data_IF_462183670701
#
_entry.id   IF_462183670701
#
_cell.length_a   1.000
_cell.length_b   1.000
_cell.length_c   1.000
_cell.angle_alpha   90.00
_cell.angle_beta   90.00
_cell.angle_gamma   90.00
#
_symmetry.space_group_name_H-M   'P 1'
#
loop_
_entity.id
_entity.type
_entity.pdbx_description
1 polymer ?
#
# COMPACT_ATOMS: atom_id res chain seq x y z
N UNK A 1 -6.28 -33.06 -40.21
CA UNK A 1 -5.78 -33.80 -39.07
C UNK A 1 -5.66 -32.70 -38.25
N UNK A 2 -6.68 -31.61 -37.67
CA UNK A 2 -6.90 -30.46 -36.95
C UNK A 2 -6.53 -30.63 -35.72
N UNK A 3 -5.61 -30.45 -34.68
CA UNK A 3 -5.14 -30.77 -33.37
C UNK A 3 -5.51 -28.92 -32.86
N UNK A 4 -6.55 -29.32 -32.49
CA UNK A 4 -7.04 -28.30 -31.62
C UNK A 4 -6.66 -28.17 -30.04
N UNK A 5 -5.62 -27.30 -29.79
CA UNK A 5 -5.22 -26.89 -28.87
C UNK A 5 -5.94 -26.17 -27.66
N UNK A 6 -6.42 -27.00 -26.94
CA UNK A 6 -7.43 -26.14 -25.51
C UNK A 6 -5.91 -25.40 -24.88
N UNK A 7 -5.68 -24.26 -24.81
CA UNK A 7 -5.10 -23.48 -24.17
C UNK A 7 -6.04 -23.27 -22.75
N UNK A 8 -5.12 -23.90 -21.88
CA UNK A 8 -6.17 -23.63 -20.87
C UNK A 8 -5.55 -22.24 -20.39
N UNK A 9 -6.56 -21.27 -20.18
CA UNK A 9 -6.14 -19.97 -19.72
C UNK A 9 -6.44 -19.74 -17.98
N UNK A 10 -5.21 -20.24 -17.24
CA UNK A 10 -5.35 -20.20 -15.93
C UNK A 10 -6.11 -18.89 -15.41
N UNK A 11 -7.37 -18.73 -14.43
CA UNK A 11 -7.77 -17.52 -14.49
C UNK A 11 -7.30 -17.53 -12.79
N UNK A 12 -6.51 -16.62 -12.31
CA UNK A 12 -5.64 -15.87 -11.69
C UNK A 12 -7.00 -15.37 -10.68
N UNK A 13 -7.40 -16.46 -9.77
CA UNK A 13 -8.47 -16.37 -8.99
C UNK A 13 -7.49 -15.03 -7.72
N UNK A 14 -8.26 -13.87 -7.96
CA UNK A 14 -7.79 -12.88 -7.04
C UNK A 14 -8.23 -12.53 -5.53
N UNK A 15 -7.79 -12.60 -4.60
CA UNK A 15 -8.53 -12.74 -3.07
C UNK A 15 -9.83 -12.09 -3.04
N UNK A 16 -10.65 -12.74 -2.61
CA UNK A 16 -11.88 -12.20 -2.33
C UNK A 16 -11.88 -10.51 -1.66
N UNK A 17 -12.55 -9.71 -1.98
CA UNK A 17 -12.42 -8.02 -1.36
C UNK A 17 -13.19 -8.13 -0.45
N UNK A 18 -12.53 -7.35 0.95
CA UNK A 18 -12.98 -7.29 2.10
C UNK A 18 -12.09 -8.08 2.86
N UNK A 19 -11.21 -8.90 2.46
CA UNK A 19 -10.46 -10.18 3.30
C UNK A 19 -9.63 -9.97 4.15
N UNK A 20 -8.91 -10.36 5.09
CA UNK A 20 -7.62 -10.37 5.84
C UNK A 20 -6.60 -10.78 4.76
N UNK A 21 -6.95 -11.54 3.76
CA UNK A 21 -6.07 -11.81 2.38
C UNK A 21 -5.85 -10.54 1.40
N UNK A 22 -7.05 -9.93 1.07
CA UNK A 22 -6.52 -8.98 0.12
C UNK A 22 -6.18 -7.73 0.71
N UNK A 23 -6.97 -7.14 2.13
CA UNK A 23 -5.90 -6.15 2.74
C UNK A 23 -4.47 -6.21 3.09
N UNK A 24 -4.19 -7.42 3.26
CA UNK A 24 -2.60 -8.48 3.23
C UNK A 24 -1.79 -7.79 2.29
N UNK A 25 -2.26 -8.23 0.97
CA UNK A 25 -2.10 -8.27 -0.42
C UNK A 25 -1.92 -6.79 -0.53
N UNK A 26 -2.50 -5.74 -0.39
CA UNK A 26 -2.60 -4.73 -0.75
C UNK A 26 -1.14 -3.82 0.24
N UNK A 27 -1.41 -4.25 1.23
CA UNK A 27 -0.67 -3.55 2.30
C UNK A 27 1.32 -4.04 2.14
N UNK A 28 0.83 -5.60 1.48
CA UNK A 28 2.78 -6.15 0.74
C UNK A 28 2.87 -5.05 -0.37
N UNK A 29 1.79 -4.71 -0.71
CA UNK A 29 2.12 -3.84 -2.36
C UNK A 29 3.46 -2.90 -1.25
N UNK A 30 2.19 -1.93 -0.73
CA UNK A 30 2.44 -0.51 -0.26
C UNK A 30 4.11 -0.92 0.81
N UNK A 31 4.28 -1.63 1.17
CA UNK A 31 5.59 -2.35 1.93
C UNK A 31 7.17 -2.40 1.23
N UNK A 32 6.23 -3.24 -0.08
CA UNK A 32 7.31 -3.46 -0.76
C UNK A 32 8.23 -2.11 -1.71
N UNK A 33 6.78 -0.90 -2.22
CA UNK A 33 7.15 0.08 -2.71
C UNK A 33 8.03 0.80 -1.70
N UNK A 34 7.73 1.11 -0.84
CA UNK A 34 8.28 1.86 0.65
C UNK A 34 9.61 1.46 0.69
N UNK A 35 10.04 -0.30 0.78
CA UNK A 35 11.10 -0.94 0.79
C UNK A 35 12.09 -0.61 0.09
N UNK A 36 12.05 -0.09 -1.23
CA UNK A 36 12.28 -0.29 -2.44
C UNK A 36 12.82 1.19 -2.20
N UNK A 37 12.26 1.80 -1.74
CA UNK A 37 12.62 3.50 -1.63
C UNK A 37 13.53 3.83 -0.21
N UNK A 38 13.47 2.56 0.62
CA UNK A 38 14.36 2.79 2.01
C UNK A 38 15.81 2.25 1.55
N UNK A 39 15.87 1.52 0.94
CA UNK A 39 17.07 0.75 0.03
C UNK A 39 18.03 1.52 -0.58
N UNK A 40 17.17 2.46 -1.47
CA UNK A 40 17.65 3.44 -2.21
C UNK A 40 18.13 4.89 -1.09
N UNK A 41 17.25 5.56 -0.41
CA UNK A 41 17.76 6.15 0.39
C UNK A 41 19.65 5.83 1.88
N UNK A 42 18.93 4.77 1.87
CA UNK A 42 20.44 3.99 2.64
C UNK A 42 21.41 3.79 1.91
N UNK A 43 21.48 3.70 0.82
CA UNK A 43 22.42 3.75 -0.57
C UNK A 43 22.85 2.17 -0.84
N UNK A 44 21.47 1.32 -0.06
CA UNK A 44 21.70 -0.56 -0.73
C UNK A 44 21.54 -0.65 -1.66
N UNK A 45 20.89 0.52 -2.78
CA UNK A 45 20.35 0.23 -3.91
C UNK A 45 21.02 1.99 -4.59
N UNK A 46 21.51 1.70 -5.83
CA UNK A 46 21.48 2.73 -6.60
C UNK A 46 20.36 3.85 -6.97
N UNK A 47 20.27 5.18 -6.48
CA UNK A 47 18.93 5.72 -7.72
C UNK A 47 18.71 5.26 -8.41
N UNK A 48 17.06 5.30 -8.79
CA UNK A 48 17.11 4.80 -9.78
C UNK A 48 15.59 5.56 -10.01
N UNK A 49 15.17 6.25 -10.43
CA UNK A 49 14.37 7.55 -10.78
C UNK A 49 12.93 6.50 -11.07
N UNK A 50 13.37 5.80 -12.07
CA UNK A 50 11.43 5.09 -12.20
C UNK A 50 11.47 4.01 -11.07
N UNK A 51 12.68 3.50 -10.46
CA UNK A 51 11.88 2.61 -9.13
C UNK A 51 11.13 3.57 -8.63
N UNK A 52 12.07 5.06 -8.29
CA UNK A 52 10.81 5.73 -7.24
C UNK A 52 9.72 6.18 -7.50
N UNK A 53 9.52 6.37 -8.96
CA UNK A 53 8.48 6.60 -9.52
C UNK A 53 7.57 5.45 -9.00
N UNK A 54 7.57 4.62 -9.56
CA UNK A 54 6.63 3.34 -9.78
C UNK A 54 6.26 3.27 -8.13
N UNK A 55 7.28 3.79 -7.70
CA UNK A 55 7.12 2.62 -5.60
C UNK A 55 5.66 3.86 -5.42
N UNK A 56 6.17 5.44 -5.82
CA UNK A 56 5.22 6.73 -5.09
C UNK A 56 3.87 6.30 -5.52
N UNK A 57 3.83 5.91 -7.13
CA UNK A 57 2.73 5.39 -7.76
C UNK A 57 2.27 4.64 -7.18
N UNK A 58 2.67 3.44 -6.89
CA UNK A 58 2.04 1.90 -5.70
C UNK A 58 1.42 2.45 -4.82
N UNK A 59 2.04 3.13 -3.42
CA UNK A 59 1.94 4.03 -2.46
C UNK A 59 0.31 4.70 -2.64
N UNK A 60 0.49 5.60 -3.59
CA UNK A 60 -0.45 6.43 -3.91
C UNK A 60 -1.66 5.91 -4.60
N UNK A 61 -1.30 5.07 -5.38
CA UNK A 61 -2.82 4.12 -6.13
C UNK A 61 -3.37 3.40 -4.98
N UNK A 62 -2.82 2.66 -4.43
CA UNK A 62 -3.05 1.66 -3.09
C UNK A 62 -3.63 2.57 -2.10
N UNK A 63 -3.44 3.13 -1.35
CA UNK A 63 -3.56 3.85 -0.38
C UNK A 63 -5.10 4.87 -0.95
N UNK A 64 -5.72 5.03 -1.87
CA UNK A 64 -6.75 5.39 -2.35
C UNK A 64 -7.90 4.78 -2.22
N UNK A 65 -7.33 3.31 -2.41
CA UNK A 65 -8.69 2.03 -2.76
C UNK A 65 -8.53 1.41 -1.66
N UNK A 66 -7.81 1.24 -0.62
CA UNK A 66 -7.62 0.29 0.76
C UNK A 66 -8.80 0.45 1.57
N UNK A 67 -9.18 1.72 1.82
CA UNK A 67 -10.28 1.56 2.94
C UNK A 67 -11.72 1.10 2.18
N UNK A 68 -12.11 0.75 1.08
CA UNK A 68 -13.22 -0.07 0.15
C UNK A 68 -13.13 -1.00 0.73
N UNK A 69 -11.62 -2.11 1.05
CA UNK A 69 -11.49 -3.17 1.60
C UNK A 69 -12.38 -3.55 3.37
N UNK A 70 -12.98 -2.29 3.79
CA UNK A 70 -13.66 -1.99 4.90
C UNK A 70 -14.91 -2.09 5.03
N UNK A 71 -16.05 -2.72 4.05
CA UNK A 71 -17.24 -1.93 4.17
C UNK A 71 -17.60 -2.79 5.71
N UNK A 72 -18.87 -2.31 6.10
CA UNK A 72 -19.56 -2.55 6.93
C UNK A 72 -19.87 -4.17 6.80
N UNK A 73 -19.83 -5.37 8.00
CA UNK A 73 -19.98 -6.41 7.65
C UNK A 73 -18.44 -7.43 7.40
N UNK A 74 -17.78 -6.59 7.47
CA UNK A 74 -16.48 -7.54 6.79
C UNK A 74 -15.30 -7.19 7.93
N UNK A 75 -15.89 -6.81 9.14
CA UNK A 75 -15.08 -6.85 10.45
C UNK A 75 -14.41 -8.09 10.92
N UNK A 76 -15.16 -9.51 10.65
CA UNK A 76 -15.42 -10.47 11.23
C UNK A 76 -13.79 -11.18 10.51
N UNK A 77 -13.12 -12.25 11.24
CA UNK A 77 -12.69 -13.19 10.59
C UNK A 77 -10.74 -12.07 10.93
N UNK A 78 -10.67 -11.03 10.56
CA UNK A 78 -9.41 -10.34 10.55
C UNK A 78 -9.17 -9.60 12.18
N UNK A 79 -8.00 -10.33 12.54
CA UNK A 79 -7.26 -10.17 14.19
C UNK A 79 -6.66 -8.94 13.80
N UNK A 80 -6.00 -8.63 12.84
CA UNK A 80 -4.82 -7.56 12.44
C UNK A 80 -5.55 -6.18 12.53
N UNK A 81 -7.02 -5.94 11.94
CA UNK A 81 -7.75 -5.01 11.62
C UNK A 81 -8.55 -4.45 13.23
N UNK A 82 -8.45 -3.36 13.44
CA UNK A 82 -8.95 -2.85 14.55
C UNK A 82 -10.50 -2.21 14.51
N UNK A 83 -11.07 -2.72 15.42
CA UNK A 83 -12.67 -2.22 15.40
C UNK A 83 -13.16 -0.65 15.40
N UNK A 84 -12.04 0.12 15.39
CA UNK A 84 -12.01 1.40 15.54
C UNK A 84 -12.49 2.07 14.03
N UNK A 85 -11.97 0.97 12.84
CA UNK A 85 -11.95 1.32 11.20
C UNK A 85 -13.23 1.84 11.36
N UNK A 86 -14.20 0.84 11.50
CA UNK A 86 -16.09 0.86 11.79
C UNK A 86 -16.53 2.08 12.65
N UNK A 87 -15.79 2.10 13.48
CA UNK A 87 -16.33 2.91 14.56
C UNK A 87 -16.36 4.38 14.68
N UNK A 88 -15.17 5.00 13.87
CA UNK A 88 -14.22 6.29 13.05
C UNK A 88 -13.84 5.82 11.71
N UNK A 89 -14.76 5.36 10.69
CA UNK A 89 -14.54 5.43 9.13
C UNK A 89 -13.97 6.47 8.68
N UNK A 90 -14.34 7.48 8.83
CA UNK A 90 -13.91 9.23 8.50
C UNK A 90 -12.37 9.62 8.92
N UNK A 91 -12.21 9.31 9.99
CA UNK A 91 -10.35 8.96 10.20
C UNK A 91 -9.83 8.53 9.37
N UNK A 92 -10.47 6.79 9.15
CA UNK A 92 -9.79 5.94 8.79
C UNK A 92 -9.08 6.06 7.12
N UNK A 93 -10.68 6.80 6.60
CA UNK A 93 -10.20 7.26 5.21
C UNK A 93 -9.84 8.97 4.97
N UNK A 94 -9.70 9.39 6.08
CA UNK A 94 -8.77 11.00 5.77
C UNK A 94 -7.21 9.78 5.83
N UNK A 95 -7.01 9.53 7.35
CA UNK A 95 -5.21 9.01 6.90
C UNK A 95 -4.94 8.17 5.90
N UNK A 96 -5.97 7.41 5.14
CA UNK A 96 -5.45 6.72 3.98
C UNK A 96 -5.10 7.68 2.72
N UNK A 97 -6.53 8.48 2.48
CA UNK A 97 -6.38 9.88 1.68
C UNK A 97 -5.42 10.62 1.94
N UNK A 98 -4.75 10.89 3.21
CA UNK A 98 -3.75 11.95 3.15
C UNK A 98 -2.37 11.07 2.59
N UNK A 99 -1.91 10.01 2.95
CA UNK A 99 -1.13 8.61 2.51
C UNK A 99 -1.31 8.83 1.08
N UNK A 100 -2.05 8.42 0.20
CA UNK A 100 -1.99 9.05 -1.30
C UNK A 100 -2.04 10.06 -1.57
N UNK A 101 -2.58 11.12 -1.11
CA UNK A 101 -2.23 12.81 -1.75
C UNK A 101 -0.35 13.19 -1.23
N UNK A 102 -0.35 12.63 -0.08
CA UNK A 102 1.49 12.88 0.00
C UNK A 102 2.01 12.32 -0.93
N UNK A 103 1.88 11.16 -1.40
CA UNK A 103 2.74 10.44 -2.34
C UNK A 103 2.66 10.81 -3.44
N UNK A 104 1.73 11.49 -3.81
CA UNK A 104 1.24 12.40 -5.35
C UNK A 104 1.87 13.77 -5.05
N UNK A 105 2.47 14.07 -4.10
CA UNK A 105 3.13 15.18 -4.10
C UNK A 105 4.27 15.05 -4.05
N UNK A 106 4.80 14.17 -3.94
CA UNK A 106 6.59 13.42 -3.70
C UNK A 106 6.51 13.12 -4.83
N UNK A 107 5.54 12.55 -5.69
CA UNK A 107 5.88 11.95 -7.34
C UNK A 107 6.14 13.04 -8.28
N UNK A 108 4.57 14.65 -7.90
CA UNK A 108 4.64 15.22 -8.62
C UNK A 108 6.17 16.47 -8.84
N UNK A 109 6.75 16.26 -8.05
CA UNK A 109 8.15 16.75 -7.75
C UNK A 109 9.09 15.89 -7.32
N UNK A 110 9.66 14.92 -8.05
CA UNK A 110 10.27 13.41 -7.83
C UNK A 110 11.38 14.15 -7.29
N UNK A 111 11.89 13.26 -6.09
CA UNK A 111 12.75 13.05 -5.94
C UNK A 111 14.73 12.67 -6.45
N UNK A 112 15.59 13.64 -6.25
CA UNK A 112 16.27 13.82 -7.53
C UNK A 112 17.59 12.73 -6.97
N UNK A 113 17.79 12.18 -5.46
CA UNK A 113 18.54 11.72 -5.24
C UNK A 113 18.63 10.93 -3.92
N UNK A 114 19.28 10.45 -3.20
CA UNK A 114 19.02 9.16 -1.77
C UNK A 114 18.78 10.18 -1.13
N UNK A 115 19.14 11.11 -0.73
CA UNK A 115 18.63 12.17 0.41
C UNK A 115 17.37 12.77 0.44
N UNK A 116 17.17 13.22 -0.50
CA UNK A 116 15.41 13.54 -1.20
C UNK A 116 14.84 12.37 -0.96
N UNK A 117 14.92 11.34 -1.38
CA UNK A 117 14.11 9.65 -1.11
C UNK A 117 14.30 9.73 0.15
N UNK A 118 14.93 9.95 1.35
CA UNK A 118 14.98 9.85 2.31
C UNK A 118 14.27 10.94 3.00
N UNK A 119 14.24 12.05 3.03
CA UNK A 119 13.39 13.23 3.44
C UNK A 119 11.33 12.60 3.25
N UNK A 120 11.81 12.46 1.86
CA UNK A 120 9.96 11.87 1.44
C UNK A 120 9.53 10.80 2.40
N UNK A 121 11.06 9.69 2.34
CA UNK A 121 10.20 9.06 3.01
C UNK A 121 10.21 8.75 4.70
N UNK A 122 10.64 10.00 5.29
CA UNK A 122 10.15 10.53 6.44
C UNK A 122 8.75 11.22 6.61
N UNK A 123 8.75 11.31 5.84
CA UNK A 123 7.01 12.02 5.62
C UNK A 123 5.55 10.68 5.55
N UNK A 124 6.55 10.15 4.47
CA UNK A 124 5.21 8.78 3.87
C UNK A 124 5.63 7.89 5.28
N UNK A 125 6.48 7.75 5.73
CA UNK A 125 6.79 6.58 6.73
C UNK A 125 5.68 6.79 8.30
N UNK A 126 5.34 8.44 8.38
CA UNK A 126 4.91 9.04 9.77
C UNK A 126 3.47 8.93 9.42
N UNK A 127 2.77 8.84 7.95
CA UNK A 127 1.75 8.83 7.65
C UNK A 127 1.17 7.19 8.06
N UNK A 128 2.70 6.28 7.61
CA UNK A 128 2.31 4.70 7.65
C UNK A 128 1.62 4.39 9.40
N UNK A 129 2.94 5.18 10.27
CA UNK A 129 2.57 4.83 11.44
C UNK A 129 1.81 5.51 12.06
N UNK A 130 1.51 6.64 11.86
CA UNK A 130 0.16 7.07 13.11
C UNK A 130 -1.19 6.85 12.13
N UNK A 131 -1.31 5.85 10.87
CA UNK A 131 -2.32 5.14 10.80
C UNK A 131 -2.65 3.86 11.32
N UNK A 132 -0.90 3.16 11.49
CA UNK A 132 -0.96 1.49 12.35
C UNK A 132 -1.76 2.10 13.59
N UNK A 133 -0.97 2.55 14.41
CA UNK A 133 -1.34 2.98 15.47
C UNK A 133 -2.19 2.89 16.54
N UNK A 134 -3.37 3.35 15.38
CA UNK A 134 -4.66 3.50 15.55
C UNK A 134 -5.70 2.81 15.24
N UNK A 135 -4.90 1.64 13.62
CA UNK A 135 -6.17 1.16 13.03
C UNK A 135 -5.56 -0.13 13.20
N UNK A 136 -4.40 -0.33 13.48
CA UNK A 136 -3.43 -2.19 13.35
C UNK A 136 -3.14 -2.70 15.01
N UNK A 137 -3.79 -3.66 14.80
CA UNK A 137 -3.41 -4.45 15.60
C UNK A 137 -2.36 -5.51 15.81
N UNK A 138 -1.61 -5.09 16.68
CA UNK A 138 -0.56 -6.44 16.41
C UNK A 138 -0.88 -7.58 16.58
N UNK A 139 -0.41 -8.69 15.78
CA UNK A 139 -0.39 -10.02 16.11
C UNK A 139 0.45 -10.68 15.84
N UNK A 140 0.80 -11.38 17.08
CA UNK A 140 2.43 -12.36 17.33
C UNK A 140 2.46 -13.19 16.46
#
# INVERSE_FOLDING_TARGET
MLVAGLGVVGVAIAAEEGTHDARSALMKKVGGAAGAMVAIAKGEKPYDAEVVKASLTTISETAKVFPDQFKPGTEKGDKAASPKIWEDPADFKARAAKLSADASKVLAQLPPDPAAVGAAMKTLGANCGGCHEKFRIKTD
#
